data_IF_159077445315
#
_entry.id   IF_159077445315
#
_cell.length_a   1.000
_cell.length_b   1.000
_cell.length_c   1.000
_cell.angle_alpha   90.00
_cell.angle_beta   90.00
_cell.angle_gamma   90.00
#
_symmetry.space_group_name_H-M   'P 1'
#
loop_
_entity.id
_entity.type
_entity.pdbx_description
1 polymer ?
#
# COMPACT_ATOMS: atom_id res chain seq x y z
N UNK A 1 -30.56 79.98 -46.77
CA UNK A 1 -30.19 79.10 -45.65
C UNK A 1 -31.13 78.71 -44.60
N UNK A 2 -31.99 77.47 -44.62
CA UNK A 2 -33.48 77.19 -43.88
C UNK A 2 -32.43 76.90 -42.43
N UNK A 3 -33.19 76.87 -41.47
CA UNK A 3 -32.30 77.37 -40.01
C UNK A 3 -33.02 75.77 -39.90
N UNK A 4 -33.63 74.45 -40.83
CA UNK A 4 -33.89 73.06 -40.10
C UNK A 4 -32.74 72.68 -40.48
N UNK A 5 -31.95 73.02 -42.17
CA UNK A 5 -30.74 72.41 -42.65
C UNK A 5 -29.58 72.95 -41.78
N UNK A 6 -29.61 73.88 -40.87
CA UNK A 6 -28.38 74.26 -39.90
C UNK A 6 -28.06 73.57 -38.57
N UNK A 7 -29.37 72.93 -38.13
CA UNK A 7 -29.58 72.43 -36.92
C UNK A 7 -29.48 70.58 -37.35
N UNK A 8 -30.08 70.57 -38.39
CA UNK A 8 -29.94 68.87 -38.97
C UNK A 8 -27.78 68.66 -38.56
N UNK A 9 -27.37 69.55 -39.55
CA UNK A 9 -25.89 69.30 -39.71
C UNK A 9 -25.21 69.63 -38.40
N UNK A 10 -25.66 70.05 -37.25
CA UNK A 10 -24.63 70.67 -36.29
C UNK A 10 -25.04 68.95 -34.84
N UNK A 11 -26.30 68.48 -35.30
CA UNK A 11 -26.76 67.48 -34.52
C UNK A 11 -26.51 66.15 -35.03
N UNK A 12 -25.89 66.14 -36.49
CA UNK A 12 -25.03 65.13 -37.35
C UNK A 12 -23.48 65.34 -36.81
N UNK A 13 -23.21 66.48 -36.64
CA UNK A 13 -21.67 66.99 -36.60
C UNK A 13 -21.65 66.54 -34.70
N UNK A 14 -21.83 66.61 -33.97
CA UNK A 14 -22.11 66.33 -32.45
C UNK A 14 -22.05 64.83 -32.66
N UNK A 15 -23.71 63.93 -33.08
CA UNK A 15 -22.78 62.78 -33.55
C UNK A 15 -21.79 62.01 -33.27
N UNK A 16 -20.93 62.84 -34.78
CA UNK A 16 -19.92 62.32 -35.16
C UNK A 16 -18.81 62.33 -34.28
N UNK A 17 -18.87 63.47 -33.65
CA UNK A 17 -17.99 63.80 -32.34
C UNK A 17 -17.81 63.19 -31.72
N UNK A 18 -19.20 62.76 -30.99
CA UNK A 18 -19.39 61.75 -29.84
C UNK A 18 -18.81 60.73 -30.25
N UNK A 19 -19.41 59.68 -31.41
CA UNK A 19 -18.73 58.72 -32.13
C UNK A 19 -17.50 58.58 -32.07
N UNK A 20 -16.39 59.40 -32.23
CA UNK A 20 -14.66 59.60 -32.56
C UNK A 20 -14.44 58.94 -31.12
N UNK A 21 -15.18 60.13 -29.86
CA UNK A 21 -14.52 60.16 -28.60
C UNK A 21 -14.58 58.68 -27.70
N UNK A 22 -15.59 58.18 -28.31
CA UNK A 22 -16.11 56.59 -27.73
C UNK A 22 -15.22 55.56 -28.21
N UNK A 23 -15.57 55.57 -29.55
CA UNK A 23 -14.41 54.49 -30.34
C UNK A 23 -13.47 53.68 -29.46
N UNK A 24 -12.17 54.71 -29.16
CA UNK A 24 -11.07 54.74 -28.59
C UNK A 24 -11.60 54.38 -27.34
N UNK A 25 -12.01 54.78 -26.37
CA UNK A 25 -11.79 53.95 -24.97
C UNK A 25 -13.14 52.74 -25.01
N UNK A 26 -13.43 52.20 -26.11
CA UNK A 26 -14.25 50.74 -26.00
C UNK A 26 -12.69 50.05 -26.41
N UNK A 27 -12.04 50.29 -27.23
CA UNK A 27 -10.64 49.39 -27.73
C UNK A 27 -10.44 49.06 -26.96
N UNK A 28 -9.69 50.26 -25.69
CA UNK A 28 -8.48 49.74 -24.56
C UNK A 28 -9.45 49.13 -23.66
N UNK A 29 -10.10 48.93 -23.53
CA UNK A 29 -10.93 48.18 -22.17
C UNK A 29 -10.85 46.88 -22.85
N UNK A 30 -11.16 46.47 -23.69
CA UNK A 30 -10.84 44.69 -24.66
C UNK A 30 -9.60 44.78 -24.65
N UNK A 31 -8.11 45.23 -24.46
CA UNK A 31 -6.93 45.14 -24.64
C UNK A 31 -6.58 44.37 -22.97
N UNK A 32 -7.24 45.31 -21.95
CA UNK A 32 -6.95 45.44 -21.20
C UNK A 32 -7.25 43.51 -20.41
N UNK A 33 -8.68 43.34 -20.97
CA UNK A 33 -9.30 42.22 -20.89
C UNK A 33 -8.59 40.95 -21.77
N UNK A 34 -8.03 41.46 -22.60
CA UNK A 34 -7.34 40.21 -23.15
C UNK A 34 -6.46 39.67 -22.46
N UNK A 35 -4.96 40.82 -21.75
CA UNK A 35 -4.05 40.52 -21.25
C UNK A 35 -4.31 39.74 -19.67
N UNK A 36 -5.76 39.81 -19.39
CA UNK A 36 -5.94 39.80 -17.83
C UNK A 36 -6.65 37.74 -17.93
N UNK A 37 -6.94 37.23 -19.09
CA UNK A 37 -6.86 36.52 -19.34
C UNK A 37 -5.70 35.53 -20.12
N UNK A 38 -4.78 35.85 -20.35
CA UNK A 38 -3.62 35.17 -20.86
C UNK A 38 -2.90 35.26 -19.69
N UNK A 39 -2.82 35.92 -18.61
CA UNK A 39 -2.43 35.96 -17.80
C UNK A 39 -2.86 35.19 -16.39
N UNK A 40 -4.31 34.71 -16.36
CA UNK A 40 -4.91 33.73 -15.89
C UNK A 40 -4.90 32.29 -16.50
N UNK A 41 -4.43 32.24 -17.63
CA UNK A 41 -4.09 31.04 -18.29
C UNK A 41 -3.11 30.27 -18.10
N UNK A 42 -2.26 31.35 -18.37
CA UNK A 42 -0.78 30.80 -17.73
C UNK A 42 -0.37 30.31 -16.14
N UNK A 43 -1.32 31.21 -15.57
CA UNK A 43 -1.11 30.58 -13.78
C UNK A 43 -1.95 28.94 -14.08
N UNK A 44 -3.08 29.42 -14.25
CA UNK A 44 -3.92 27.65 -14.51
C UNK A 44 -2.80 26.96 -15.18
N UNK A 45 -2.42 26.84 -16.24
CA UNK A 45 -1.49 25.72 -16.65
C UNK A 45 0.02 25.39 -16.10
N UNK A 46 0.36 26.52 -15.01
CA UNK A 46 1.19 26.29 -14.16
C UNK A 46 1.16 25.01 -12.63
N UNK A 47 -0.38 26.09 -12.46
CA UNK A 47 -0.78 24.72 -11.16
C UNK A 47 -1.21 23.68 -11.70
N UNK A 48 -1.51 23.36 -12.89
CA UNK A 48 -1.53 22.48 -13.71
C UNK A 48 -0.92 21.59 -13.78
N UNK A 49 0.31 21.70 -13.90
CA UNK A 49 1.72 20.97 -14.54
C UNK A 49 2.24 20.78 -13.02
N UNK A 50 2.17 21.69 -11.83
CA UNK A 50 2.48 21.56 -10.44
C UNK A 50 2.07 20.03 -9.61
N UNK A 51 0.43 20.33 -10.13
CA UNK A 51 -0.45 19.47 -9.55
C UNK A 51 0.06 18.12 -10.44
N UNK A 52 -0.31 17.66 -11.46
CA UNK A 52 0.11 16.65 -12.29
C UNK A 52 1.82 15.82 -11.89
N UNK A 53 2.71 16.97 -11.73
CA UNK A 53 3.83 16.56 -11.14
C UNK A 53 3.90 15.94 -9.62
N UNK A 54 2.91 16.55 -8.86
CA UNK A 54 2.76 16.37 -7.66
C UNK A 54 2.13 14.77 -7.44
N UNK A 55 1.40 14.99 -7.94
CA UNK A 55 0.27 13.88 -7.87
C UNK A 55 1.00 12.08 -8.61
N UNK A 56 2.12 12.44 -9.73
CA UNK A 56 3.04 11.60 -10.17
C UNK A 56 4.23 11.14 -9.00
N UNK A 57 4.24 12.10 -8.14
CA UNK A 57 5.79 11.81 -7.08
C UNK A 57 4.46 11.25 -5.92
N UNK A 58 3.45 11.13 -5.67
CA UNK A 58 2.80 10.29 -4.82
C UNK A 58 2.45 9.20 -5.22
N UNK A 59 2.06 8.94 -6.55
CA UNK A 59 1.91 7.89 -6.79
C UNK A 59 2.81 6.72 -6.68
N UNK A 60 4.09 8.03 -7.34
CA UNK A 60 5.63 6.65 -7.52
C UNK A 60 5.91 6.32 -5.37
N UNK A 61 5.69 7.28 -5.19
CA UNK A 61 5.88 7.24 -3.20
C UNK A 61 4.76 5.69 -2.58
N UNK A 62 4.05 6.31 -2.79
CA UNK A 62 2.79 4.82 -2.53
C UNK A 62 2.91 3.29 -2.95
N UNK A 63 3.58 3.18 -4.35
CA UNK A 63 3.91 2.12 -4.80
C UNK A 63 5.66 1.96 -4.33
N UNK A 64 6.13 2.86 -3.68
CA UNK A 64 7.61 2.20 -3.05
C UNK A 64 7.12 2.28 -2.01
N UNK A 65 6.27 2.50 -0.92
CA UNK A 65 5.76 2.29 0.26
C UNK A 65 5.35 0.75 0.21
N UNK A 66 4.02 0.39 -1.01
CA UNK A 66 3.85 -1.00 -0.72
C UNK A 66 4.78 -2.37 -1.19
N UNK A 67 5.66 -1.59 -2.08
CA UNK A 67 7.09 -2.79 -2.34
C UNK A 67 7.94 -2.68 -1.07
N UNK A 68 7.96 -1.64 -0.06
CA UNK A 68 8.49 -2.01 1.16
C UNK A 68 7.75 -2.71 2.21
N UNK A 69 6.49 -2.41 2.55
CA UNK A 69 5.91 -3.25 3.14
C UNK A 69 5.85 -5.25 2.43
N UNK A 70 5.64 -5.00 1.73
CA UNK A 70 5.83 -6.52 0.98
C UNK A 70 7.20 -7.08 1.34
N UNK A 71 8.16 -6.21 1.16
CA UNK A 71 9.34 -6.55 1.47
C UNK A 71 9.86 -7.32 2.70
N UNK A 72 9.12 -6.17 4.03
CA UNK A 72 9.71 -6.14 5.01
C UNK A 72 8.82 -7.66 5.63
N UNK A 73 7.60 -8.12 5.01
CA UNK A 73 6.77 -9.25 5.48
C UNK A 73 7.65 -10.24 4.88
N UNK A 74 8.00 -10.27 3.73
CA UNK A 74 8.74 -11.19 3.87
C UNK A 74 9.68 -11.91 4.35
N UNK A 75 10.27 -10.67 4.42
CA UNK A 75 12.06 -10.75 5.87
C UNK A 75 11.36 -11.69 7.24
N UNK A 76 9.75 -10.81 7.46
CA UNK A 76 10.03 -11.67 8.65
C UNK A 76 9.23 -12.89 8.68
N UNK A 77 8.74 -13.68 7.37
CA UNK A 77 8.50 -14.75 6.98
C UNK A 77 10.08 -15.85 7.27
N UNK A 78 10.29 -15.35 6.35
CA UNK A 78 12.29 -15.69 6.11
C UNK A 78 12.99 -16.26 7.47
N UNK A 79 12.29 -15.27 8.62
CA UNK A 79 13.05 -14.94 10.12
C UNK A 79 12.31 -15.72 11.11
N UNK A 80 11.00 -16.48 10.34
CA UNK A 80 10.29 -16.82 11.65
C UNK A 80 10.47 -18.52 10.85
N UNK A 81 10.97 -18.49 9.58
CA UNK A 81 11.64 -20.19 9.25
C UNK A 81 12.25 -20.36 9.53
N UNK A 82 13.72 -19.65 9.88
CA UNK A 82 14.66 -19.92 10.02
C UNK A 82 14.54 -20.20 12.03
N UNK A 83 14.28 -19.53 12.41
CA UNK A 83 13.62 -19.74 13.85
C UNK A 83 13.13 -20.94 14.06
N UNK A 84 11.91 -21.85 13.26
CA UNK A 84 11.29 -23.41 13.18
C UNK A 84 12.68 -24.15 13.09
N UNK A 85 13.66 -24.01 12.06
CA UNK A 85 14.55 -24.81 11.50
C UNK A 85 15.82 -24.74 12.79
N UNK A 86 16.19 -23.38 13.31
CA UNK A 86 17.09 -23.83 14.41
C UNK A 86 16.17 -24.59 15.36
N UNK A 87 15.11 -24.20 16.10
CA UNK A 87 14.12 -24.78 17.01
C UNK A 87 14.73 -26.41 16.81
N UNK A 88 14.22 -26.56 15.51
CA UNK A 88 14.33 -28.18 15.16
C UNK A 88 15.75 -28.67 15.04
N UNK A 89 16.71 -27.83 14.78
CA UNK A 89 18.02 -28.52 14.66
C UNK A 89 18.82 -28.43 16.70
N UNK A 90 17.95 -27.83 17.53
CA UNK A 90 17.99 -28.00 19.00
C UNK A 90 17.31 -28.95 19.30
N UNK A 91 16.18 -29.65 18.57
CA UNK A 91 15.71 -30.85 19.59
C UNK A 91 16.53 -31.68 18.90
N UNK A 92 16.97 -31.79 17.69
CA UNK A 92 17.73 -32.73 17.11
C UNK A 92 19.20 -32.83 18.11
N UNK A 93 20.12 -32.00 18.60
CA UNK A 93 21.05 -31.87 19.31
C UNK A 93 20.54 -32.22 21.10
N UNK A 94 19.13 -31.99 21.43
CA UNK A 94 19.04 -32.47 22.64
C UNK A 94 18.59 -34.01 23.20
N UNK A 95 18.90 -34.30 21.63
CA UNK A 95 18.25 -35.87 21.51
C UNK A 95 16.88 -36.27 21.69
N UNK A 96 16.06 -34.85 21.71
CA UNK A 96 14.91 -35.62 21.25
C UNK A 96 14.13 -35.80 20.30
N UNK A 97 14.71 -36.23 19.45
CA UNK A 97 14.58 -36.57 18.05
C UNK A 97 15.10 -37.60 17.86
N UNK A 98 15.62 -38.63 18.47
CA UNK A 98 17.00 -39.77 18.29
C UNK A 98 16.20 -40.36 17.70
N UNK A 99 14.92 -40.71 17.89
CA UNK A 99 13.91 -41.99 17.71
C UNK A 99 13.75 -42.10 15.69
N UNK A 100 13.98 -40.77 15.51
CA UNK A 100 14.33 -40.30 14.13
C UNK A 100 15.13 -40.92 12.98
N UNK A 101 16.24 -40.83 13.73
CA UNK A 101 17.82 -40.86 13.39
C UNK A 101 17.71 -42.55 13.00
N UNK A 102 17.37 -43.64 13.71
CA UNK A 102 17.19 -44.73 13.84
C UNK A 102 15.74 -45.50 12.38
N UNK A 103 16.67 -46.13 11.65
CA UNK A 103 15.77 -46.44 10.94
C UNK A 103 15.44 -47.36 10.95
N UNK A 104 14.09 -48.57 10.81
CA UNK A 104 13.32 -49.74 11.23
C UNK A 104 14.03 -50.89 11.27
N UNK A 105 15.26 -51.26 10.59
CA UNK A 105 16.00 -52.25 10.20
C UNK A 105 17.26 -51.93 11.02
N UNK A 106 17.28 -50.55 11.76
CA UNK A 106 18.74 -50.77 12.69
C UNK A 106 18.30 -50.62 13.69
N UNK A 107 17.08 -50.42 14.25
CA UNK A 107 16.28 -50.58 15.71
C UNK A 107 17.00 -51.39 16.37
N UNK A 108 17.13 -52.54 16.36
CA UNK A 108 17.70 -53.69 17.17
C UNK A 108 19.06 -53.95 17.71
N UNK A 109 19.86 -52.46 17.06
CA UNK A 109 21.29 -52.41 17.09
C UNK A 109 21.17 -51.51 18.25
N UNK A 110 20.16 -50.32 18.30
CA UNK A 110 20.20 -49.16 19.27
C UNK A 110 19.13 -49.77 20.64
N UNK A 111 18.84 -50.87 20.48
CA UNK A 111 17.79 -51.26 21.69
C UNK A 111 18.90 -51.23 23.07
N UNK A 112 18.13 -50.34 24.14
CA UNK A 112 18.71 -49.81 25.27
C UNK A 112 19.31 -48.47 25.46
N UNK A 113 19.19 -47.89 24.24
CA UNK A 113 20.14 -46.79 24.31
C UNK A 113 18.52 -45.51 24.15
N UNK A 114 18.95 -44.42 24.79
CA UNK A 114 18.33 -43.27 24.86
C UNK A 114 17.21 -42.96 23.10
N UNK A 115 17.86 -43.40 21.91
CA UNK A 115 17.21 -43.63 21.18
C UNK A 115 16.45 -44.32 20.54
N UNK A 116 16.14 -45.51 21.56
CA UNK A 116 14.73 -46.39 21.36
C UNK A 116 14.09 -46.52 22.18
N UNK A 117 12.82 -45.78 22.67
CA UNK A 117 11.72 -45.94 23.56
C UNK A 117 11.31 -47.49 23.72
N UNK A 118 11.71 -47.67 25.55
CA UNK A 118 11.87 -49.09 25.58
C UNK A 118 9.83 -49.04 25.85
N UNK A 119 9.63 -49.94 25.14
CA UNK A 119 8.05 -50.05 25.41
C UNK A 119 7.83 -51.31 26.25
N UNK A 120 8.84 -51.58 26.77
CA UNK A 120 8.76 -52.53 28.17
C UNK A 120 7.39 -51.94 29.36
N UNK A 121 6.07 -51.77 28.49
CA UNK A 121 4.95 -51.60 29.68
C UNK A 121 5.37 -53.21 30.48
N UNK A 122 5.34 -53.22 31.59
CA UNK A 122 5.19 -54.75 32.39
C UNK A 122 3.76 -55.22 32.51
N UNK A 123 3.33 -55.50 31.46
CA UNK A 123 2.02 -56.03 31.80
C UNK A 123 1.29 -56.27 33.04
N UNK A 124 0.82 -55.83 33.95
CA UNK A 124 0.33 -55.41 35.14
C UNK A 124 -0.64 -56.35 35.20
N UNK A 125 -0.80 -57.58 34.96
CA UNK A 125 -1.17 -58.87 35.27
C UNK A 125 -2.02 -58.25 36.74
N UNK A 126 -3.72 -58.72 36.18
CA UNK A 126 -4.68 -58.41 37.30
C UNK A 126 -4.45 -59.74 37.99
N UNK A 127 -3.95 -59.69 39.09
CA UNK A 127 -3.80 -61.03 39.95
C UNK A 127 -4.97 -60.20 41.74
N UNK A 128 -6.11 -59.89 40.96
CA UNK A 128 -7.39 -60.02 41.59
C UNK A 128 -8.13 -61.23 41.91
N UNK A 129 -7.40 -62.24 41.88
CA UNK A 129 -8.02 -64.02 41.90
C UNK A 129 -8.00 -64.19 43.26
N UNK A 130 -8.30 -63.22 44.51
CA UNK A 130 -8.46 -63.31 45.71
C UNK A 130 -9.88 -63.19 46.39
N UNK A 131 -11.16 -62.95 45.61
CA UNK A 131 -12.56 -62.87 45.72
C UNK A 131 -13.26 -63.89 45.69
N UNK A 132 -12.51 -65.60 46.33
CA UNK A 132 -13.16 -65.99 46.98
C UNK A 132 -13.31 -66.73 48.49
N UNK A 133 -14.58 -66.61 49.26
CA UNK A 133 -14.07 -66.86 50.34
C UNK A 133 -14.80 -68.25 50.40
N UNK A 134 -14.84 -69.10 50.49
CA UNK A 134 -15.26 -71.27 50.91
C UNK A 134 -16.78 -70.94 51.46
N UNK A 135 -17.44 -71.79 51.01
CA UNK A 135 -18.91 -71.96 51.30
C UNK A 135 -18.70 -72.83 52.54
N UNK A 136 -19.55 -71.73 53.59
CA UNK A 136 -19.68 -72.69 55.10
C UNK A 136 -21.19 -72.03 55.33
#
# INVERSE_FOLDING_TARGET
MDTGVIVAIIVIVLLVIAALVMLPRMRAKSQARGRDRELQQRRDRVVDEHQSEADERVRQADLSEQQATLAAQEAERDRAEAEVLRTRARMHEEGQADAELIRPDERDRFAGTSAVPDDHHPDRGNDDESRRPPAG
#
